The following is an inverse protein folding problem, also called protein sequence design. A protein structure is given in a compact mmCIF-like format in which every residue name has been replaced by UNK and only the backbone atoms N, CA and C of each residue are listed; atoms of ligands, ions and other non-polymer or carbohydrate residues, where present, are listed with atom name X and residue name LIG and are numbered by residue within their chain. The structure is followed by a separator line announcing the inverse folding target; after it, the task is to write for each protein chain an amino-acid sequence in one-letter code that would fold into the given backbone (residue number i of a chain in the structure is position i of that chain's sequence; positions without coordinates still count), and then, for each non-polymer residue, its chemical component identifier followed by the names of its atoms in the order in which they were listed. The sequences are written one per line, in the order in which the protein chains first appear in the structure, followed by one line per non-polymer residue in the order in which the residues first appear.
data_IF_428903856789
#
_entry.id   IF_428903856789
#
_cell.length_a   1.000
_cell.length_b   1.000
_cell.length_c   1.000
_cell.angle_alpha   90.00
_cell.angle_beta   90.00
_cell.angle_gamma   90.00
#
_symmetry.space_group_name_H-M   'P 1'
#
loop_
_entity.id
_entity.type
_entity.pdbx_description
1 polymer ?
#
# COMPACT_ATOMS: atom_id res chain seq x y z
N UNK A 1 -22.44 -2.61 6.74
CA UNK A 1 -21.21 -2.81 6.26
C UNK A 1 -21.69 -2.33 4.62
N UNK A 2 -20.91 -0.95 4.47
CA UNK A 2 -19.54 -0.80 5.40
C UNK A 2 -19.02 0.64 4.38
N UNK A 3 -18.45 1.44 5.20
CA UNK A 3 -17.69 2.57 4.16
C UNK A 3 -16.78 1.93 3.01
N UNK A 4 -15.98 3.20 2.21
CA UNK A 4 -15.48 2.35 1.74
C UNK A 4 -14.05 1.97 1.86
N UNK A 5 -13.76 0.92 2.17
CA UNK A 5 -12.16 0.51 2.29
C UNK A 5 -11.50 -0.24 1.20
N UNK A 6 -10.09 -0.04 1.29
CA UNK A 6 -8.32 -0.69 1.39
C UNK A 6 -7.95 -1.63 2.12
N UNK A 7 -8.40 -2.87 1.49
CA UNK A 7 -7.44 -4.06 2.42
C UNK A 7 -6.02 -3.90 2.15
N UNK A 8 -4.97 -3.80 3.11
CA UNK A 8 -3.63 -4.54 2.66
C UNK A 8 -3.56 -5.45 3.39
N UNK A 9 -3.34 -6.81 2.48
CA UNK A 9 -2.60 -7.87 3.51
C UNK A 9 -1.26 -8.55 2.71
N UNK A 10 -0.30 -8.24 3.63
CA UNK A 10 1.04 -7.95 3.84
C UNK A 10 1.43 -9.84 3.95
N UNK A 11 2.46 -10.44 3.60
CA UNK A 11 3.28 -11.08 3.78
C UNK A 11 4.91 -11.67 4.18
N UNK A 12 5.02 -10.05 5.06
CA UNK A 12 6.07 -9.56 5.66
C UNK A 12 6.54 -11.05 7.01
N UNK A 13 7.76 -11.08 6.40
CA UNK A 13 7.86 -12.09 8.01
C UNK A 13 8.63 -11.43 8.99
N UNK A 14 8.90 -11.97 10.22
CA UNK A 14 9.16 -11.60 11.45
C UNK A 14 9.99 -10.57 11.80
N UNK A 15 10.92 -10.26 10.65
CA UNK A 15 12.00 -9.64 10.19
C UNK A 15 11.71 -8.37 9.37
N UNK A 16 10.18 -8.01 9.16
CA UNK A 16 9.82 -7.08 8.52
C UNK A 16 10.03 -7.12 6.98
N UNK A 17 10.81 -8.08 6.15
CA UNK A 17 11.02 -8.60 4.85
C UNK A 17 9.85 -9.23 4.23
N UNK A 18 9.69 -8.64 3.07
CA UNK A 18 8.57 -9.11 2.22
C UNK A 18 9.10 -9.44 0.52
N UNK A 19 8.53 -9.88 0.19
CA UNK A 19 9.11 -10.35 -1.19
C UNK A 19 8.17 -9.41 -2.19
N UNK A 20 9.05 -8.66 -3.18
CA UNK A 20 8.48 -7.76 -4.29
C UNK A 20 7.40 -8.21 -4.95
N UNK A 21 6.33 -7.45 -4.76
CA UNK A 21 4.92 -7.85 -5.30
C UNK A 21 4.08 -8.98 -4.64
N UNK A 22 4.46 -8.98 -3.44
CA UNK A 22 3.70 -10.27 -2.89
C UNK A 22 2.45 -9.72 -2.04
N UNK A 23 2.59 -8.51 -1.29
CA UNK A 23 1.24 -8.09 -0.90
C UNK A 23 -0.01 -7.80 -2.01
N UNK A 24 -0.81 -8.34 -1.64
CA UNK A 24 -2.36 -8.27 -1.50
C UNK A 24 -3.11 -6.76 -1.49
N UNK A 25 -3.80 -6.12 -2.35
CA UNK A 25 -4.26 -4.78 -2.10
C UNK A 25 -5.92 -4.65 -2.73
N UNK A 26 -7.18 -4.85 -1.84
CA UNK A 26 -8.41 -5.17 -1.86
C UNK A 26 -9.19 -4.31 -1.70
N UNK A 27 -10.16 -3.32 -2.79
CA UNK A 27 -10.93 -2.17 -2.81
C UNK A 27 -11.94 -2.68 -2.73
N UNK A 28 -12.55 -1.95 -1.71
CA UNK A 28 -14.22 -2.51 -1.24
C UNK A 28 -14.91 -1.40 -1.29
N UNK A 29 -15.67 -0.99 -2.41
CA UNK A 29 -16.67 0.30 -2.76
C UNK A 29 -17.81 0.06 -2.12
N UNK A 30 -18.54 1.22 -1.14
CA UNK A 30 -19.58 0.92 -1.00
C UNK A 30 -20.57 0.55 -2.04
N UNK A 31 -20.70 0.93 -3.37
CA UNK A 31 -21.21 0.92 -4.21
C UNK A 31 -21.44 -1.02 -4.46
N UNK A 32 -19.77 -1.45 -4.43
CA UNK A 32 -20.40 -3.11 -4.44
C UNK A 32 -20.48 -3.99 -3.65
N UNK A 33 -21.06 -4.65 -3.65
CA UNK A 33 -21.16 -5.92 -2.37
C UNK A 33 -20.99 -7.12 -3.22
N UNK A 34 -20.42 -7.39 -4.02
CA UNK A 34 -20.54 -8.74 -4.73
C UNK A 34 -19.08 -9.31 -4.14
N UNK A 35 -18.35 -8.13 -3.92
CA UNK A 35 -16.41 -8.25 -3.79
C UNK A 35 -15.59 -7.34 -3.58
N UNK A 36 -14.58 -7.73 -4.62
CA UNK A 36 -13.55 -6.33 -4.21
C UNK A 36 -14.37 -5.90 -5.53
N UNK A 37 -13.77 -4.35 -5.43
CA UNK A 37 -14.48 -3.75 -6.96
C UNK A 37 -12.97 -3.82 -7.71
N UNK A 38 -11.86 -3.85 -6.85
CA UNK A 38 -9.99 -3.86 -7.64
C UNK A 38 -9.53 -4.55 -6.69
N UNK A 39 -8.43 -5.20 -7.51
CA UNK A 39 -7.18 -6.11 -6.94
C UNK A 39 -6.14 -5.72 -7.33
N UNK A 40 -5.00 -5.38 -6.88
CA UNK A 40 -3.20 -5.15 -7.01
C UNK A 40 -2.86 -5.90 -6.22
N UNK A 41 -1.25 -6.37 -6.40
CA UNK A 41 0.00 -6.95 -6.36
C UNK A 41 0.75 -5.67 -5.58
N UNK A 42 1.15 -5.78 -4.24
CA UNK A 42 2.01 -4.45 -4.04
C UNK A 42 2.91 -4.94 -3.11
N UNK A 43 3.33 -4.14 -2.43
CA UNK A 43 4.55 -4.06 -1.31
C UNK A 43 4.15 -3.20 0.22
N UNK A 44 4.08 -3.85 1.04
CA UNK A 44 4.16 -3.07 2.35
C UNK A 44 5.36 -2.31 3.08
N UNK A 45 6.21 -2.97 2.65
CA UNK A 45 7.75 -2.82 3.27
C UNK A 45 8.48 -1.61 2.40
N UNK A 46 8.96 -0.74 3.37
CA UNK A 46 9.98 0.05 3.21
C UNK A 46 11.06 -0.14 2.04
N UNK A 47 11.92 0.14 1.57
CA UNK A 47 13.19 0.00 0.59
C UNK A 47 14.07 -0.81 1.44
N UNK A 48 14.16 0.34 2.63
CA UNK A 48 14.91 -0.29 3.50
C UNK A 48 14.54 -0.32 4.66
N UNK A 49 14.28 -1.81 5.21
CA UNK A 49 13.92 -1.69 6.38
C UNK A 49 14.76 -1.57 7.65
N UNK A 50 15.80 -1.71 7.48
CA UNK A 50 16.80 -1.26 8.80
C UNK A 50 16.78 0.44 9.09
N UNK A 51 16.30 1.24 8.26
CA UNK A 51 16.16 3.30 8.35
C UNK A 51 15.03 3.37 8.41
N UNK A 52 13.92 2.73 7.45
CA UNK A 52 12.43 3.32 7.38
C UNK A 52 11.70 2.47 8.44
N UNK A 53 10.37 3.27 8.81
CA UNK A 53 9.60 2.33 9.60
C UNK A 53 8.52 1.77 8.59
N UNK A 54 8.16 0.40 9.25
CA UNK A 54 7.11 -0.11 8.35
C UNK A 54 5.91 -0.37 9.20
N UNK A 55 4.57 0.19 8.45
CA UNK A 55 3.64 0.70 8.42
C UNK A 55 2.76 -0.56 9.71
N UNK A 56 2.65 -0.55 10.90
CA UNK A 56 1.75 -1.54 11.85
C UNK A 56 0.91 -2.01 11.13
N UNK A 57 0.21 -2.71 11.63
CA UNK A 57 -1.46 -3.30 11.45
C UNK A 57 -2.05 -2.46 12.16
N UNK A 58 -3.16 -2.33 11.44
CA UNK A 58 -4.14 -1.65 12.25
C UNK A 58 -5.44 -0.78 10.86
N UNK A 59 -6.38 -0.44 11.37
CA UNK A 59 -7.04 0.38 10.30
C UNK A 59 -7.18 1.88 10.98
N UNK A 60 -6.98 2.01 9.54
CA UNK A 60 -6.50 3.93 9.52
C UNK A 60 -8.11 4.48 8.77
N UNK A 61 -7.52 6.16 8.71
CA UNK A 61 -8.50 6.51 8.11
C UNK A 61 -7.50 6.66 6.60
N UNK A 62 -8.20 6.89 5.01
CA UNK A 62 -7.48 6.96 3.99
C UNK A 62 -7.88 7.87 2.84
N UNK A 63 -7.79 8.74 2.61
CA UNK A 63 -8.79 9.51 0.99
C UNK A 63 -7.83 9.76 0.18
N UNK A 64 -8.42 9.79 -1.27
CA UNK A 64 -7.38 10.20 -2.44
C UNK A 64 -6.79 11.06 -1.76
N UNK A 65 -5.90 10.93 -2.76
CA UNK A 65 -4.79 12.22 -2.89
C UNK A 65 -3.62 12.11 -4.23
N UNK A 66 -3.76 13.76 -4.99
CA UNK A 66 -3.09 13.43 -5.65
C UNK A 66 -2.38 14.87 -6.12
N UNK A 67 -1.26 15.15 -6.99
CA UNK A 67 -0.57 16.27 -7.52
C UNK A 67 -1.68 17.02 -8.01
N UNK A 68 -2.64 18.62 -7.72
CA UNK A 68 -3.15 18.81 -8.07
C UNK A 68 -3.00 19.49 -9.39
N UNK A 69 -2.25 20.02 -9.63
CA UNK A 69 -1.41 20.44 -11.10
C UNK A 69 -1.45 19.42 -11.99
N UNK A 70 -1.07 17.84 -11.61
CA UNK A 70 -0.60 16.87 -12.44
C UNK A 70 -1.95 16.24 -12.99
N UNK A 71 -2.66 16.42 -11.90
CA UNK A 71 -4.62 16.25 -12.26
C UNK A 71 -5.19 16.87 -12.97
N UNK A 72 -5.32 18.47 -12.50
CA UNK A 72 -5.72 19.48 -13.84
C UNK A 72 -5.00 18.95 -15.38
N UNK A 73 -3.73 18.73 -15.61
CA UNK A 73 -3.31 18.62 -16.53
C UNK A 73 -3.99 16.70 -17.18
N UNK A 74 -5.08 16.41 -16.57
CA UNK A 74 -5.30 15.41 -17.06
C UNK A 74 -4.49 13.65 -16.75
N UNK A 75 -3.39 13.86 -16.05
CA UNK A 75 -2.62 13.06 -15.94
C UNK A 75 -2.94 12.18 -14.62
N UNK A 76 -2.27 10.64 -14.86
CA UNK A 76 -2.99 9.98 -13.62
C UNK A 76 -1.62 10.04 -12.89
N UNK A 77 -1.72 10.57 -11.22
CA UNK A 77 -0.98 10.75 -10.70
C UNK A 77 -1.66 10.22 -9.08
N UNK A 78 -2.54 9.74 -9.00
CA UNK A 78 -3.46 9.31 -8.11
C UNK A 78 -2.66 8.53 -7.06
N UNK A 79 -3.03 8.88 -5.48
CA UNK A 79 -2.13 7.89 -4.44
C UNK A 79 -3.57 7.78 -3.51
N UNK A 80 -3.72 7.09 -2.33
CA UNK A 80 -4.30 7.64 -0.83
C UNK A 80 -3.12 7.72 0.09
N UNK A 81 -3.80 8.64 0.42
CA UNK A 81 -2.69 8.81 1.54
C UNK A 81 -3.55 8.46 3.09
N UNK A 82 -2.70 7.67 3.93
CA UNK A 82 -3.17 7.44 4.78
C UNK A 82 -2.69 8.18 6.25
N UNK A 83 -3.88 7.65 6.79
CA UNK A 83 -4.40 8.69 8.27
C UNK A 83 -4.19 10.17 8.45
N UNK A 84 -4.53 10.65 7.07
CA UNK A 84 -4.55 11.70 6.88
C UNK A 84 -3.24 12.50 6.31
N UNK A 85 -1.79 12.08 6.62
CA UNK A 85 -0.45 12.28 6.76
C UNK A 85 -0.36 12.28 7.87
N UNK A 86 -0.92 12.38 9.19
CA UNK A 86 -0.70 12.27 10.39
C UNK A 86 -0.33 11.13 10.86
N UNK A 87 0.63 11.04 12.16
CA UNK A 87 1.27 9.72 12.82
C UNK A 87 0.80 9.02 13.07
N UNK A 88 1.49 7.75 12.88
CA UNK A 88 1.24 6.56 13.00
C UNK A 88 2.17 5.61 13.27
N UNK A 89 1.74 4.37 14.45
CA UNK A 89 2.66 3.57 14.86
C UNK A 89 3.50 2.51 13.27
N UNK A 90 4.14 1.98 14.28
CA UNK A 90 5.39 1.14 13.25
C UNK A 90 4.99 -0.27 13.82
N UNK A 91 5.41 -1.38 12.81
CA UNK A 91 5.27 -2.73 13.17
C UNK A 91 6.60 -2.82 14.23
N UNK A 92 6.05 -4.01 14.95
CA UNK A 92 6.98 -4.47 16.00
C UNK A 92 8.40 -4.63 15.60
N UNK A 93 9.83 -4.47 16.24
CA UNK A 93 11.08 -4.01 15.01
C UNK A 93 11.32 -3.55 13.78
N UNK A 94 10.48 -2.33 13.74
CA UNK A 94 10.83 -1.58 12.98
C UNK A 94 12.10 -0.41 13.37
N UNK A 95 13.07 0.57 13.30
CA UNK A 95 13.73 1.35 13.27
C UNK A 95 13.48 2.24 14.13
N UNK A 96 12.06 2.86 14.15
CA UNK A 96 11.28 4.36 13.91
C UNK A 96 10.21 3.53 15.12
N UNK A 97 9.57 4.08 15.55
CA UNK A 97 8.14 4.18 16.84
C UNK A 97 6.62 4.60 15.91
N UNK A 98 7.29 5.13 15.34
CA UNK A 98 5.89 6.22 14.42
C UNK A 98 6.67 6.37 13.19
N UNK A 99 5.28 7.43 12.33
CA UNK A 99 5.95 6.99 10.89
C UNK A 99 4.46 8.32 10.60
N UNK A 100 4.92 9.39 9.60
CA UNK A 100 4.09 10.44 8.87
C UNK A 100 3.60 10.60 7.13
N UNK A 101 2.97 11.06 6.92
CA UNK A 101 3.16 11.10 5.69
C UNK A 101 2.96 9.72 4.70
N UNK A 102 1.98 8.92 4.71
CA UNK A 102 2.11 7.66 4.20
C UNK A 102 1.11 6.77 3.16
N UNK A 103 1.54 6.97 1.87
CA UNK A 103 0.73 6.79 0.83
C UNK A 103 0.78 5.37 0.52
N UNK A 104 -0.41 5.34 -0.57
CA UNK A 104 -0.61 4.00 -0.78
C UNK A 104 -0.26 4.64 -2.67
N UNK A 105 0.92 4.72 -3.08
CA UNK A 105 0.93 5.04 -4.64
C UNK A 105 1.67 3.95 -5.40
N UNK A 106 2.04 4.54 -6.71
CA UNK A 106 2.81 3.84 -7.78
C UNK A 106 4.16 2.95 -7.05
N UNK A 107 3.98 1.40 -7.18
CA UNK A 107 5.38 1.37 -7.56
C UNK A 107 6.37 1.36 -8.15
N UNK A 108 7.93 1.05 -7.94
CA UNK A 108 9.03 1.34 -9.25
C UNK A 108 8.54 0.70 -10.68
N UNK A 109 7.77 1.31 -11.94
CA UNK A 109 7.45 0.68 -13.00
C UNK A 109 8.60 0.76 -14.08
N UNK A 110 9.98 0.49 -13.40
CA UNK A 110 11.32 0.60 -14.81
C UNK A 110 12.08 -0.93 -13.96
N UNK A 111 11.26 -1.24 -12.68
CA UNK A 111 12.09 -2.32 -12.25
C UNK A 111 11.47 -3.10 -10.94
N UNK A 112 11.79 -4.49 -10.78
CA UNK A 112 11.55 -4.94 -9.86
C UNK A 112 12.54 -5.06 -8.39
N UNK A 113 11.92 -3.41 -8.09
CA UNK A 113 12.63 -3.50 -7.16
C UNK A 113 11.94 -2.21 -6.46
N UNK A 114 12.39 -1.96 -4.83
CA UNK A 114 11.79 -0.67 -4.02
C UNK A 114 12.90 0.80 -4.13
N UNK A 115 13.53 0.14 -4.52
CA UNK A 115 14.98 0.96 -4.80
C UNK A 115 15.13 1.72 -6.34
N UNK A 116 15.85 2.77 -6.88
CA UNK A 116 16.00 2.85 -7.97
C UNK A 116 17.28 2.38 -8.36
N UNK A 117 18.17 3.25 -8.85
CA UNK A 117 19.55 2.52 -9.56
C UNK A 117 20.76 3.15 -8.62
N UNK A 118 20.03 4.38 -8.56
CA UNK A 118 21.29 5.18 -7.62
C UNK A 118 20.74 5.27 -6.02
N UNK A 119 22.29 4.84 -5.37
CA UNK A 119 21.95 4.52 -3.73
C UNK A 119 21.30 5.95 -3.25
N UNK A 120 20.76 4.79 -1.95
CA UNK A 120 19.78 5.92 -1.05
C UNK A 120 18.81 6.41 -1.84
N UNK A 121 18.32 6.55 -3.26
CA UNK A 121 17.03 6.68 -3.55
C UNK A 121 15.84 5.59 -3.63
N UNK A 122 15.43 5.82 -2.83
CA UNK A 122 14.26 5.09 -3.08
C UNK A 122 12.86 4.94 -3.19
N UNK A 123 12.22 4.37 -3.50
CA UNK A 123 10.76 4.61 -4.40
C UNK A 123 9.73 4.66 -3.40
N UNK A 124 10.03 3.45 -1.72
CA UNK A 124 9.25 3.24 -0.87
C UNK A 124 10.27 3.91 0.42
N UNK A 125 10.11 5.01 0.94
CA UNK A 125 10.57 5.45 2.23
C UNK A 125 9.65 5.17 3.64
N UNK A 126 8.84 4.34 3.69
CA UNK A 126 7.69 3.79 4.37
C UNK A 126 6.06 3.95 3.76
N UNK A 127 6.31 4.23 2.73
CA UNK A 127 4.87 4.08 1.82
C UNK A 127 4.67 2.91 1.82
N UNK A 128 3.47 2.28 1.33
CA UNK A 128 3.06 1.36 0.66
C UNK A 128 2.54 1.55 -1.05
N UNK A 129 2.94 0.24 -1.83
CA UNK A 129 3.11 0.63 -2.60
C UNK A 129 2.04 -0.31 -3.45
N UNK A 130 1.78 -0.01 -5.09
CA UNK A 130 1.15 -1.20 -5.87
C UNK A 130 2.44 -1.60 -6.51
N UNK A 131 2.48 -2.81 -7.58
CA UNK A 131 3.66 -3.50 -8.32
C UNK A 131 4.77 -2.98 -8.56
N UNK A 132 5.62 -3.18 -8.52
CA UNK A 132 7.23 -2.90 -9.78
C UNK A 132 7.24 -4.01 -10.57
N UNK A 133 8.26 -3.12 -11.75
CA UNK A 133 8.19 -3.62 -13.04
C UNK A 133 7.58 -3.52 -13.92
N UNK A 134 8.17 -3.74 -15.41
CA UNK A 134 7.10 -3.07 -16.32
C UNK A 134 5.52 -3.79 -16.43
N UNK A 135 5.37 -2.82 -16.90
CA UNK A 135 3.62 -2.65 -16.43
C UNK A 135 3.34 -2.31 -15.67
N UNK A 136 3.52 -2.49 -14.26
CA UNK A 136 2.72 -1.94 -13.17
C UNK A 136 2.23 -0.78 -13.01
N UNK A 137 3.00 0.26 -13.67
CA UNK A 137 1.91 0.90 -13.96
C UNK A 137 1.31 1.90 -14.43
N UNK A 138 0.57 0.82 -15.84
CA UNK A 138 -0.88 0.72 -16.07
C UNK A 138 -2.01 0.38 -15.18
N UNK A 139 -1.11 -0.82 -14.27
CA UNK A 139 -1.72 -1.33 -13.51
C UNK A 139 -2.50 -0.92 -12.33
N UNK A 140 -1.38 0.25 -11.70
CA UNK A 140 -2.20 1.43 -10.87
C UNK A 140 -2.42 1.99 -11.09
N UNK A 141 -2.69 2.46 -12.55
CA UNK A 141 -3.50 3.78 -13.06
C UNK A 141 -4.88 2.87 -13.34
N UNK A 142 -4.89 2.20 -13.81
CA UNK A 142 -6.45 1.15 -13.77
C UNK A 142 -6.98 1.06 -12.42
N UNK A 143 -6.35 0.65 -11.22
CA UNK A 143 -6.80 0.01 -10.11
C UNK A 143 -7.20 1.92 -9.14
N UNK A 144 -6.61 2.67 -9.15
CA UNK A 144 -7.01 4.05 -9.06
C UNK A 144 -7.78 4.50 -9.68
N UNK A 145 -7.69 4.22 -11.10
CA UNK A 145 -9.82 4.79 -11.69
C UNK A 145 -10.49 4.29 -10.95
N UNK A 146 -10.17 3.06 -10.19
CA UNK A 146 -11.30 2.43 -9.47
C UNK A 146 -11.76 3.18 -8.71
N UNK A 147 -10.71 3.48 -7.56
CA UNK A 147 -10.47 4.14 -6.31
C UNK A 147 -11.27 5.58 -6.51
N UNK A 148 -11.03 6.03 -7.82
CA UNK A 148 -11.58 7.70 -7.78
C UNK A 148 -11.00 8.79 -7.08
N UNK A 149 -11.21 10.16 -7.44
CA UNK A 149 -10.89 11.20 -6.88
C UNK A 149 -11.76 11.60 -5.56
N UNK A 150 -12.71 10.97 -4.75
CA UNK A 150 -13.38 11.44 -4.04
C UNK A 150 -13.35 10.33 -2.93
N UNK A 151 -12.41 9.45 -3.37
CA UNK A 151 -12.51 8.25 -2.32
C UNK A 151 -12.25 8.51 -0.96
N UNK A 152 -12.99 8.80 0.38
CA UNK A 152 -13.07 8.83 1.62
C UNK A 152 -13.21 7.36 2.13
N UNK A 153 -12.80 7.27 2.95
CA UNK A 153 -12.92 5.93 3.59
C UNK A 153 -11.51 5.11 4.81
N UNK A 154 -11.26 3.65 4.63
CA UNK A 154 -10.43 3.53 5.09
C UNK A 154 -9.08 2.23 4.83
N UNK A 155 -8.55 2.49 5.15
CA UNK A 155 -7.24 1.85 4.87
C UNK A 155 -7.05 0.53 6.24
N UNK A 156 -7.22 -0.72 6.00
CA UNK A 156 -6.88 -1.77 6.78
C UNK A 156 -5.80 -2.58 6.47
N UNK A 157 -4.54 -2.63 7.18
CA UNK A 157 -3.71 -3.45 7.02
C UNK A 157 -3.31 -4.45 8.14
N UNK A 158 -3.43 -5.90 7.17
CA UNK A 158 -3.42 -6.92 8.29
C UNK A 158 -2.22 -7.69 7.67
N UNK A 159 -1.37 -9.08 8.16
CA UNK A 159 -0.87 -10.24 7.68
C UNK A 159 -1.62 -11.22 7.13
N UNK A 160 -1.25 -11.18 6.23
CA UNK A 160 -1.81 -13.05 5.58
C UNK A 160 -2.21 -13.78 6.33
N UNK A 161 -3.30 -14.66 6.70
CA UNK A 161 -4.08 -15.45 7.51
C UNK A 161 -2.82 -17.15 7.14
N UNK A 162 -2.52 -17.29 8.64
CA UNK A 162 -1.72 -18.83 8.67
C UNK A 162 -2.61 -19.92 8.44
N UNK A 163 -2.86 -20.35 7.34
CA UNK A 163 -3.13 -21.61 7.49
C UNK A 163 -2.87 -22.37 8.49
N UNK A 164 -3.78 -22.62 9.87
CA UNK A 164 -3.38 -23.54 10.73
C UNK A 164 -3.77 -25.29 10.09
N UNK A 165 -2.54 -25.53 10.18
CA UNK A 165 -2.88 -27.27 9.54
C UNK A 165 -3.48 -27.95 11.04
N UNK A 166 -4.78 -28.42 10.55
CA UNK A 166 -5.20 -28.87 11.85
C UNK A 166 -4.36 -30.29 12.89
N UNK A 167 -4.00 -30.33 14.17
CA UNK A 167 -3.34 -31.29 14.83
C UNK A 167 -4.20 -32.42 14.37
N UNK A 168 -3.52 -33.52 13.93
CA UNK A 168 -4.44 -34.64 13.66
C UNK A 168 -4.43 -34.91 15.46
N UNK A 169 -5.23 -35.57 16.18
CA UNK A 169 -5.19 -36.16 17.27
C UNK A 169 -5.03 -37.65 17.22
#
# INVERSE_FOLDING_TARGET
MGKNVLVGTHNRDANLNEPINSAKFELYLESNKEGPSATIMGNTVPADVTKQGTLAEGLYSARSQGRAGILAEGKQDLALIINEGKSVPTAPGSPKSSMSEIFFHSGNYNRLSLSTNTPGQYISKGCQTSGCGPGSRPLHNQFMKAVGTDFKGSYYLRSQPKLEVPKSQ
#
